data_IF_738820919224
#
_entry.id   IF_738820919224
#
_cell.length_a   1.000
_cell.length_b   1.000
_cell.length_c   1.000
_cell.angle_alpha   90.00
_cell.angle_beta   90.00
_cell.angle_gamma   90.00
#
_symmetry.space_group_name_H-M   'P 1'
#
loop_
_entity.id
_entity.type
_entity.pdbx_description
1 polymer ?
#
# COMPACT_ATOMS: atom_id res chain seq x y z
N UNK A 1 -14.03 18.59 0.66
CA UNK A 1 -15.02 17.21 0.54
C UNK A 1 -15.52 16.79 0.97
N UNK A 2 -17.02 16.49 1.11
CA UNK A 2 -17.43 15.34 2.03
C UNK A 2 -18.21 14.40 1.78
N UNK A 3 -17.90 12.82 2.38
CA UNK A 3 -18.75 11.75 1.65
C UNK A 3 -20.24 11.90 2.10
N UNK A 4 -21.13 11.33 1.64
CA UNK A 4 -22.65 11.77 1.69
C UNK A 4 -22.77 10.67 2.74
N UNK A 5 -21.97 9.41 2.43
CA UNK A 5 -22.77 8.10 3.78
C UNK A 5 -21.28 7.52 3.90
N UNK A 6 -21.61 6.72 4.65
CA UNK A 6 -20.14 5.82 5.42
C UNK A 6 -20.40 5.11 4.10
N UNK A 7 -21.01 4.86 3.39
CA UNK A 7 -20.61 3.51 1.97
C UNK A 7 -19.87 4.30 1.02
N UNK A 8 -20.06 5.86 1.11
CA UNK A 8 -19.17 6.36 -0.19
C UNK A 8 -17.78 6.58 0.53
N UNK A 9 -17.39 6.50 1.61
CA UNK A 9 -16.44 6.39 2.74
C UNK A 9 -15.59 5.27 2.16
N UNK A 10 -16.28 4.20 2.65
CA UNK A 10 -15.76 2.95 2.31
C UNK A 10 -15.59 2.45 1.10
N UNK A 11 -16.16 2.82 0.20
CA UNK A 11 -15.95 2.51 -1.38
C UNK A 11 -14.67 3.08 -1.60
N UNK A 12 -14.86 5.04 -1.26
CA UNK A 12 -13.59 5.02 -1.46
C UNK A 12 -11.75 5.04 -0.83
N UNK A 13 -12.22 4.54 0.28
CA UNK A 13 -10.59 3.71 0.74
C UNK A 13 -10.56 2.69 0.52
N UNK A 14 -11.65 1.76 -0.09
CA UNK A 14 -11.35 0.74 -1.17
C UNK A 14 -10.44 0.78 -1.85
N UNK A 15 -11.06 1.93 -2.63
CA UNK A 15 -10.30 2.25 -4.26
C UNK A 15 -8.89 2.84 -3.80
N UNK A 16 -8.82 3.35 -2.74
CA UNK A 16 -7.42 3.87 -2.39
C UNK A 16 -6.29 2.34 -2.04
N UNK A 17 -6.52 1.45 -1.38
CA UNK A 17 -6.45 0.31 -1.04
C UNK A 17 -5.86 -0.11 -1.84
N UNK A 18 -7.16 -0.28 -3.10
CA UNK A 18 -7.00 -1.39 -4.13
C UNK A 18 -5.31 -0.56 -4.98
N UNK A 19 -5.32 0.55 -5.19
CA UNK A 19 -4.47 1.49 -5.78
C UNK A 19 -2.85 1.19 -5.32
N UNK A 20 -2.98 1.18 -3.94
CA UNK A 20 -1.96 0.91 -3.10
C UNK A 20 -1.63 -0.52 -3.61
N UNK A 21 -2.30 -1.43 -3.46
CA UNK A 21 -1.77 -3.09 -3.23
C UNK A 21 -1.60 -2.99 -5.45
N UNK A 22 -2.13 -2.32 -6.17
CA UNK A 22 -1.71 -2.33 -7.55
C UNK A 22 0.06 -1.76 -7.60
N UNK A 23 0.30 -0.66 -6.57
CA UNK A 23 1.87 -0.01 -7.05
C UNK A 23 2.24 -1.23 -6.42
N UNK A 24 2.21 -1.49 -5.41
CA UNK A 24 2.96 -2.38 -4.59
C UNK A 24 3.68 -3.48 -5.93
N UNK A 25 2.77 -4.73 -6.45
CA UNK A 25 2.51 -5.41 -7.56
C UNK A 25 3.57 -5.36 -8.38
N UNK A 26 3.42 -3.86 -8.56
CA UNK A 26 4.24 -3.70 -10.01
C UNK A 26 5.84 -3.03 -9.78
N UNK A 27 5.94 -2.59 -8.56
CA UNK A 27 7.18 -2.39 -8.30
C UNK A 27 7.59 -3.77 -7.99
N UNK A 28 7.26 -4.53 -7.25
CA UNK A 28 7.40 -5.45 -6.35
C UNK A 28 7.91 -6.88 -7.93
N UNK A 29 7.27 -6.63 -8.60
CA UNK A 29 7.50 -7.59 -9.46
C UNK A 29 8.86 -7.78 -10.19
N UNK A 30 9.68 -6.54 -10.07
CA UNK A 30 11.24 -6.66 -10.42
C UNK A 30 11.94 -7.32 -9.45
N UNK A 31 11.44 -7.31 -8.08
CA UNK A 31 12.53 -7.71 -6.79
C UNK A 31 11.79 -9.03 -6.15
N UNK A 32 10.59 -9.08 -6.48
CA UNK A 32 9.67 -9.83 -5.38
C UNK A 32 9.34 -8.77 -4.26
N UNK A 33 9.48 -7.56 -3.56
CA UNK A 33 9.01 -6.71 -2.71
C UNK A 33 9.92 -5.66 -2.63
N UNK A 34 8.68 -4.40 -1.90
CA UNK A 34 9.08 -2.95 -2.42
C UNK A 34 9.08 -2.36 -0.98
N UNK A 35 9.62 -1.29 -0.82
CA UNK A 35 9.06 -0.66 0.81
C UNK A 35 8.49 0.16 0.79
N UNK A 36 7.99 1.36 1.85
CA UNK A 36 6.75 1.82 1.79
C UNK A 36 7.02 2.62 0.70
N UNK A 37 8.67 3.32 0.76
CA UNK A 37 8.82 4.56 0.32
C UNK A 37 8.68 4.69 -1.28
N UNK A 38 9.14 2.91 -1.86
CA UNK A 38 8.87 2.56 -2.79
C UNK A 38 7.59 2.78 -3.72
N UNK A 39 6.90 2.71 -2.70
CA UNK A 39 5.10 2.31 -3.31
C UNK A 39 5.22 3.92 -3.24
N UNK A 40 5.41 4.66 -2.50
CA UNK A 40 5.17 5.68 -2.02
C UNK A 40 5.33 6.94 -3.56
N UNK A 41 6.84 6.23 -4.13
CA UNK A 41 7.26 7.23 -5.25
C UNK A 41 6.40 6.19 -6.73
N UNK A 42 5.72 5.48 -6.20
CA UNK A 42 5.09 4.96 -7.46
C UNK A 42 3.89 5.50 -7.41
N UNK A 43 3.26 5.65 -6.33
CA UNK A 43 2.14 6.69 -6.49
C UNK A 43 2.17 7.78 -6.60
N UNK A 44 2.72 8.25 -6.40
CA UNK A 44 2.83 10.23 -6.57
C UNK A 44 4.53 10.16 -7.22
N UNK A 45 4.86 10.40 -8.22
CA UNK A 45 5.75 10.40 -8.46
C UNK A 45 6.34 11.85 -8.85
N UNK A 46 5.33 12.66 -8.75
CA UNK A 46 5.37 14.22 -8.92
C UNK A 46 5.43 14.98 -7.56
N UNK A 47 5.13 14.09 -6.80
CA UNK A 47 4.85 14.80 -5.40
C UNK A 47 6.07 15.70 -4.86
N UNK A 48 5.97 16.61 -4.38
CA UNK A 48 7.26 16.99 -3.47
C UNK A 48 7.18 16.35 -2.43
N UNK A 49 8.72 15.43 -2.31
CA UNK A 49 8.54 14.78 -0.88
C UNK A 49 9.08 15.60 0.23
N UNK A 50 8.99 16.97 0.39
CA UNK A 50 9.35 17.59 1.30
C UNK A 50 8.35 18.19 2.06
N UNK A 51 7.19 18.50 1.14
CA UNK A 51 5.78 19.07 1.57
C UNK A 51 4.75 17.79 1.82
N UNK A 52 4.52 16.66 1.23
CA UNK A 52 3.64 15.75 0.77
C UNK A 52 4.09 14.07 1.57
N UNK A 53 5.04 14.25 1.73
CA UNK A 53 5.67 12.86 2.58
C UNK A 53 4.78 12.75 3.83
N UNK A 54 5.15 13.41 4.75
CA UNK A 54 4.16 13.12 5.59
C UNK A 54 2.86 12.16 5.55
N UNK A 55 1.99 13.23 5.31
CA UNK A 55 0.49 13.08 4.55
C UNK A 55 0.59 12.05 3.57
N UNK A 56 1.04 12.08 2.93
CA UNK A 56 0.84 10.58 1.61
C UNK A 56 1.58 9.39 1.99
N UNK A 57 2.69 9.48 2.74
CA UNK A 57 3.25 8.40 3.38
C UNK A 57 2.01 7.49 4.27
N UNK A 58 1.54 8.65 5.50
CA UNK A 58 0.32 7.86 6.27
C UNK A 58 -0.51 7.00 5.42
N UNK A 59 -1.28 7.75 4.61
CA UNK A 59 -1.97 6.63 3.58
C UNK A 59 -1.12 5.67 2.92
N UNK A 60 -0.15 5.81 2.67
CA UNK A 60 0.60 4.80 2.17
C UNK A 60 1.06 3.19 3.03
N UNK A 61 1.24 3.78 4.23
CA UNK A 61 1.23 2.71 5.08
C UNK A 61 0.05 2.18 5.72
N UNK A 62 -1.10 3.10 5.94
CA UNK A 62 -2.51 2.52 6.25
C UNK A 62 -3.11 1.71 5.27
N UNK A 63 -2.53 2.15 4.08
CA UNK A 63 -3.05 0.95 2.99
C UNK A 63 -2.17 -0.76 3.16
N UNK A 64 -0.78 -0.74 3.58
CA UNK A 64 -0.19 -1.86 3.03
C UNK A 64 -0.50 -2.39 4.84
N UNK A 65 -1.07 -1.95 5.72
CA UNK A 65 -1.24 -2.65 6.94
C UNK A 65 -2.50 -3.56 6.77
N UNK A 66 -4.07 -2.56 6.10
CA UNK A 66 -4.93 -3.79 5.20
C UNK A 66 -4.87 -4.60 4.83
N UNK A 67 -3.93 -4.36 3.76
CA UNK A 67 -3.43 -5.89 2.99
C UNK A 67 -3.25 -6.72 3.91
N UNK A 68 -2.15 -6.28 5.06
CA UNK A 68 -1.40 -7.29 5.45
C UNK A 68 -2.40 -7.99 6.27
N UNK A 69 -3.10 -7.38 6.82
CA UNK A 69 -3.90 -7.88 7.34
C UNK A 69 -5.62 -9.11 6.69
N UNK A 70 -5.55 -8.42 5.12
CA UNK A 70 -6.33 -9.29 4.82
C UNK A 70 -5.41 -10.84 4.48
N UNK A 71 -4.18 -10.81 4.32
CA UNK A 71 -3.26 -11.66 3.96
C UNK A 71 -2.79 -11.10 2.40
N UNK A 72 -2.91 -10.84 2.00
CA UNK A 72 -3.12 -10.17 0.20
C UNK A 72 -1.49 -9.59 0.26
N UNK A 73 -0.36 -9.20 1.46
CA UNK A 73 1.13 -9.26 1.44
C UNK A 73 2.15 -9.43 3.28
N UNK A 74 2.86 -9.54 2.79
CA UNK A 74 3.91 -10.43 3.68
C UNK A 74 5.25 -9.55 4.24
N UNK A 75 4.76 -8.97 5.09
CA UNK A 75 5.94 -8.48 5.57
C UNK A 75 7.24 -8.60 5.89
N UNK A 76 8.45 -8.05 5.52
CA UNK A 76 9.52 -8.86 5.37
C UNK A 76 10.60 -7.36 6.10
N UNK A 77 11.42 -7.78 6.62
CA UNK A 77 12.43 -7.13 7.46
C UNK A 77 14.17 -6.97 7.02
N UNK A 78 14.49 -6.39 6.36
CA UNK A 78 15.70 -6.21 5.58
C UNK A 78 17.20 -6.35 6.31
N UNK A 79 18.19 -6.53 5.57
CA UNK A 79 19.41 -6.71 6.89
C UNK A 79 19.49 -5.28 7.65
N UNK A 80 19.11 -4.12 7.18
CA UNK A 80 19.05 -2.88 7.45
C UNK A 80 18.01 -2.18 8.38
N UNK A 81 17.09 -3.43 8.70
CA UNK A 81 16.15 -2.94 9.14
C UNK A 81 14.98 -2.50 8.75
N UNK A 82 15.10 -1.93 7.67
CA UNK A 82 14.26 -1.55 6.61
C UNK A 82 12.50 -2.61 6.33
N UNK A 83 11.75 -2.41 6.40
CA UNK A 83 10.34 -3.07 6.44
C UNK A 83 10.60 -3.52 4.61
N UNK A 84 10.39 -4.29 4.05
CA UNK A 84 9.67 -4.59 2.77
C UNK A 84 8.44 -5.45 2.38
N UNK A 85 7.73 -5.00 1.87
CA UNK A 85 6.33 -5.44 1.98
C UNK A 85 6.52 -6.16 0.09
N UNK A 86 5.91 -7.91 0.57
CA UNK A 86 6.00 -8.89 -0.59
C UNK A 86 4.34 -8.86 -0.86
N UNK A 87 4.08 -9.03 -2.07
CA UNK A 87 2.25 -9.06 -2.13
C UNK A 87 2.77 -10.80 -2.62
N UNK A 88 0.86 -11.10 -1.79
CA UNK A 88 0.73 -12.67 -2.03
C UNK A 88 -0.75 -12.43 -2.57
N UNK A 89 -0.59 -13.72 -3.71
CA UNK A 89 -2.11 -13.95 -4.09
C UNK A 89 -2.69 -14.30 -2.37
N UNK A 90 -4.05 -13.64 -2.80
CA UNK A 90 -4.95 -13.87 -1.40
C UNK A 90 -5.27 -15.46 -1.21
N UNK A 91 -5.35 -16.15 -0.57
CA UNK A 91 -5.50 -17.57 -0.33
C UNK A 91 -6.92 -17.81 -0.72
N UNK A 92 -6.79 -18.91 -1.21
CA UNK A 92 -8.17 -19.35 -1.93
C UNK A 92 -9.29 -19.63 -0.13
N UNK A 93 -10.30 -19.09 -0.15
CA UNK A 93 -10.93 -19.15 0.73
C UNK A 93 -11.01 -20.54 1.59
N UNK A 94 -10.76 -20.61 2.14
CA UNK A 94 -10.27 -21.40 2.57
C UNK A 94 -10.50 -21.97 3.01
N UNK A 95 -10.52 -21.64 2.64
CA UNK A 95 -11.70 -21.93 3.43
C UNK A 95 -11.67 -22.00 3.28
#
# INVERSE_FOLDING_TARGET
MLFRSIDDALLFYEVRVQRIERALRRIAGRCGEATAWEVWQGLFPEADPVTQMRTRMLMVIGGLDVLEAEGRLEVLRRDDGVLAFAPREAAPSRA
#
